data_IF_137487379811
#
_entry.id   IF_137487379811
#
_cell.length_a   1.000
_cell.length_b   1.000
_cell.length_c   1.000
_cell.angle_alpha   90.00
_cell.angle_beta   90.00
_cell.angle_gamma   90.00
#
_symmetry.space_group_name_H-M   'P 1'
#
loop_
_entity.id
_entity.type
_entity.pdbx_description
1 polymer ?
#
# COMPACT_ATOMS: atom_id res chain seq x y z
N UNK A 1 2.28 -6.85 23.82
CA UNK A 1 2.72 -6.69 25.17
C UNK A 1 1.53 -6.06 26.02
N UNK A 2 0.75 -6.80 27.07
CA UNK A 2 0.12 -6.52 28.16
C UNK A 2 2.05 -7.10 29.06
N UNK A 3 2.57 -5.74 29.18
CA UNK A 3 3.96 -5.60 29.44
C UNK A 3 4.03 -3.99 29.11
N UNK A 4 4.43 -3.04 29.85
CA UNK A 4 3.94 -2.21 29.80
C UNK A 4 5.11 -1.51 28.46
N UNK A 5 4.08 -0.75 27.88
CA UNK A 5 4.67 0.25 26.75
C UNK A 5 2.98 0.16 25.87
N UNK A 6 2.30 1.23 26.03
CA UNK A 6 1.53 2.18 25.03
C UNK A 6 2.61 2.79 24.34
N UNK A 7 2.28 2.37 23.05
CA UNK A 7 3.36 3.10 22.08
C UNK A 7 2.62 4.65 22.09
N UNK A 8 3.12 5.62 22.45
CA UNK A 8 2.82 7.05 22.39
C UNK A 8 2.27 7.26 20.85
N UNK A 9 1.20 7.30 20.66
CA UNK A 9 1.12 7.34 19.83
C UNK A 9 1.55 9.31 18.63
N UNK A 10 2.55 8.97 18.20
CA UNK A 10 3.43 9.95 17.43
C UNK A 10 3.15 10.27 16.79
N UNK A 11 3.07 11.69 16.70
CA UNK A 11 2.38 12.64 15.58
C UNK A 11 3.07 12.65 13.90
N UNK A 12 2.44 12.04 12.93
CA UNK A 12 3.52 11.98 11.98
C UNK A 12 4.70 13.08 11.76
N UNK A 13 4.32 14.29 12.36
CA UNK A 13 5.33 14.97 12.49
C UNK A 13 6.66 15.07 13.42
N UNK A 14 6.57 14.41 14.71
CA UNK A 14 7.41 13.38 15.62
C UNK A 14 8.17 12.32 14.55
N UNK A 15 7.60 11.40 13.88
CA UNK A 15 8.19 10.56 13.10
C UNK A 15 9.15 11.36 12.40
N UNK A 16 9.06 12.65 11.95
CA UNK A 16 10.11 13.24 10.94
C UNK A 16 11.43 13.77 11.97
N UNK A 17 11.04 14.40 12.40
CA UNK A 17 11.98 14.92 13.72
C UNK A 17 12.80 13.77 14.06
N UNK A 18 12.20 13.16 14.59
CA UNK A 18 13.01 11.66 15.40
C UNK A 18 14.16 11.17 14.32
N UNK A 19 13.49 10.77 12.78
CA UNK A 19 14.47 10.41 11.83
C UNK A 19 15.56 11.14 11.14
N UNK A 20 14.86 12.44 10.98
CA UNK A 20 15.91 13.26 11.22
C UNK A 20 16.80 13.47 11.98
N UNK A 21 16.63 13.53 13.33
CA UNK A 21 17.81 13.86 14.49
C UNK A 21 18.82 12.46 14.26
N UNK A 22 18.60 11.44 14.41
CA UNK A 22 18.79 10.09 13.84
C UNK A 22 20.00 10.02 13.08
N UNK A 23 19.48 10.40 11.44
CA UNK A 23 20.53 10.73 10.50
C UNK A 23 21.53 11.82 10.69
N UNK A 24 21.36 13.10 11.23
CA UNK A 24 21.91 13.90 11.19
C UNK A 24 22.64 13.81 12.29
N UNK A 25 22.89 14.13 13.22
CA UNK A 25 23.56 13.38 14.55
C UNK A 25 23.67 12.04 15.46
N UNK A 26 23.26 10.96 15.09
CA UNK A 26 23.25 9.99 15.69
C UNK A 26 23.75 9.54 16.93
N UNK A 27 22.63 10.14 17.40
CA UNK A 27 22.56 9.49 19.13
C UNK A 27 21.16 8.28 18.72
N UNK A 28 21.49 7.57 20.42
CA UNK A 28 20.49 7.04 20.42
C UNK A 28 19.00 7.79 21.38
N UNK A 29 18.20 7.73 20.55
CA UNK A 29 16.95 8.67 20.97
C UNK A 29 16.51 7.64 21.58
N UNK A 30 16.30 7.74 22.85
CA UNK A 30 14.91 7.45 23.61
C UNK A 30 13.70 8.29 22.87
N UNK A 31 12.39 7.79 22.57
CA UNK A 31 11.16 9.07 22.26
C UNK A 31 10.55 9.21 23.56
N UNK A 32 11.16 9.59 24.16
CA UNK A 32 10.99 10.30 25.37
C UNK A 32 11.76 11.63 25.88
N UNK A 33 13.04 11.66 25.60
CA UNK A 33 13.84 13.09 25.19
C UNK A 33 13.00 14.19 24.47
N UNK A 34 12.09 13.77 23.31
CA UNK A 34 11.73 15.13 22.67
C UNK A 34 10.20 15.56 23.02
N UNK A 35 9.28 15.13 23.82
CA UNK A 35 8.59 15.32 24.34
C UNK A 35 9.02 16.25 25.29
N UNK A 36 9.83 16.74 26.14
CA UNK A 36 10.25 17.27 27.09
C UNK A 36 11.03 18.54 26.61
N UNK A 37 12.04 18.37 25.20
CA UNK A 37 12.34 19.57 25.03
C UNK A 37 11.27 20.29 23.99
N UNK A 38 10.21 19.51 23.52
CA UNK A 38 9.18 20.43 22.85
C UNK A 38 8.40 21.17 24.21
N UNK A 39 8.45 21.37 25.48
CA UNK A 39 7.94 21.81 26.56
C UNK A 39 9.19 22.81 26.77
N UNK A 40 9.69 23.20 26.77
CA UNK A 40 10.85 23.87 27.27
C UNK A 40 11.44 25.00 26.45
N UNK A 41 11.45 24.95 25.03
CA UNK A 41 11.35 26.28 24.51
C UNK A 41 10.90 26.61 23.24
N UNK A 42 9.37 26.93 24.14
CA UNK A 42 8.62 27.80 22.80
C UNK A 42 8.90 29.54 22.89
N UNK A 43 9.81 29.81 21.86
CA UNK A 43 9.88 31.61 21.69
C UNK A 43 8.92 32.18 21.59
N UNK A 44 8.62 33.51 21.91
CA UNK A 44 6.86 33.92 21.76
C UNK A 44 7.62 34.78 20.19
N UNK A 45 7.25 34.00 18.94
CA UNK A 45 7.04 34.90 18.31
C UNK A 45 6.74 34.17 16.93
N UNK A 46 6.10 34.28 16.07
CA UNK A 46 5.24 33.94 14.52
C UNK A 46 4.81 32.29 14.58
N UNK A 47 3.85 31.85 15.13
CA UNK A 47 4.03 30.39 13.79
C UNK A 47 4.46 30.31 12.63
N UNK A 48 5.32 29.68 12.60
CA UNK A 48 5.97 28.96 11.47
C UNK A 48 5.22 27.97 11.10
N UNK A 49 4.69 27.99 9.89
CA UNK A 49 4.00 27.02 9.15
C UNK A 49 5.23 25.68 8.61
N UNK A 50 4.33 24.54 9.10
CA UNK A 50 4.91 23.63 8.96
C UNK A 50 5.20 23.01 7.52
N UNK A 51 6.20 23.34 6.67
CA UNK A 51 6.53 22.82 5.63
C UNK A 51 6.79 21.54 5.32
N UNK A 52 6.10 20.35 5.01
CA UNK A 52 6.12 19.08 5.16
C UNK A 52 7.10 18.30 3.80
N UNK A 53 7.45 19.09 2.62
CA UNK A 53 8.41 18.91 1.89
C UNK A 53 9.80 19.03 2.18
N UNK A 54 9.62 20.43 2.47
CA UNK A 54 11.48 20.53 3.30
C UNK A 54 11.59 19.64 4.52
N UNK A 55 10.63 19.23 5.45
CA UNK A 55 11.11 18.75 6.48
C UNK A 55 11.55 17.16 5.68
N UNK A 56 10.42 16.50 5.07
CA UNK A 56 10.74 15.10 4.93
C UNK A 56 12.38 14.87 4.26
N UNK A 57 12.77 15.74 3.49
CA UNK A 57 13.59 15.82 3.01
C UNK A 57 15.14 16.34 3.91
N UNK A 58 14.56 16.71 4.93
CA UNK A 58 15.99 17.18 5.61
C UNK A 58 17.00 15.89 5.94
N UNK A 59 16.96 14.74 5.72
CA UNK A 59 17.77 13.63 5.85
C UNK A 59 18.00 13.21 4.52
N UNK A 60 17.40 13.58 3.59
CA UNK A 60 17.99 13.12 2.77
C UNK A 60 18.95 13.13 1.77
N UNK A 61 20.19 12.34 1.46
CA UNK A 61 21.46 13.26 0.94
C UNK A 61 21.33 13.78 -0.33
N UNK A 62 20.56 13.35 -1.31
CA UNK A 62 20.41 14.69 -2.45
C UNK A 62 19.59 15.71 -2.07
N UNK A 63 19.58 16.24 -0.94
CA UNK A 63 19.31 17.37 -0.47
C UNK A 63 19.32 18.48 0.27
N UNK A 64 20.11 17.36 1.14
CA UNK A 64 21.12 18.26 2.20
C UNK A 64 22.03 18.99 1.82
N UNK A 65 22.25 19.87 2.12
CA UNK A 65 23.60 20.63 2.30
C UNK A 65 24.85 20.13 2.84
N UNK A 66 24.52 19.89 4.11
CA UNK A 66 25.64 19.59 5.28
C UNK A 66 26.48 18.07 4.58
N UNK A 67 27.78 18.72 5.05
CA UNK A 67 28.90 17.72 4.50
C UNK A 67 29.40 16.34 5.04
N UNK A 68 28.95 16.74 6.26
CA UNK A 68 28.83 15.38 7.69
C UNK A 68 27.68 14.86 8.17
N UNK A 69 26.75 14.19 7.65
CA UNK A 69 25.53 13.14 8.52
C UNK A 69 25.99 12.74 8.98
N UNK A 70 25.24 11.96 10.30
CA UNK A 70 26.25 10.36 11.22
C UNK A 70 25.90 9.82 10.37
N UNK A 71 24.60 9.56 9.61
CA UNK A 71 24.41 8.60 8.53
C UNK A 71 24.12 9.24 7.60
N UNK A 72 24.26 8.61 6.33
CA UNK A 72 23.64 8.72 4.98
C UNK A 72 22.59 7.83 4.58
N UNK A 73 21.49 8.96 4.43
CA UNK A 73 20.20 8.42 4.48
C UNK A 73 19.80 8.84 2.53
N UNK A 74 19.71 7.66 2.04
CA UNK A 74 19.22 8.12 0.44
C UNK A 74 17.68 7.53 0.32
N UNK A 75 17.06 8.34 -0.54
CA UNK A 75 15.85 7.82 -1.35
C UNK A 75 15.77 7.24 -2.75
N UNK A 76 15.48 6.44 -3.26
CA UNK A 76 15.65 6.22 -4.69
C UNK A 76 14.13 5.69 -5.02
N UNK A 77 13.66 6.16 -6.22
CA UNK A 77 12.76 5.74 -6.86
C UNK A 77 13.21 5.08 -8.26
N UNK A 78 12.83 3.86 -8.36
CA UNK A 78 12.91 3.20 -9.94
C UNK A 78 11.67 2.33 -10.16
N UNK A 79 11.72 2.29 -11.41
CA UNK A 79 11.22 0.74 -12.00
C UNK A 79 11.04 -0.25 -11.00
N UNK A 80 9.70 -0.86 -11.02
CA UNK A 80 10.03 -1.85 -9.70
C UNK A 80 10.40 -3.36 -10.53
N UNK A 81 11.32 -3.78 -10.07
CA UNK A 81 12.31 -5.12 -10.78
C UNK A 81 12.39 -5.87 -9.48
N UNK A 82 12.85 -7.30 -10.07
CA UNK A 82 13.72 -8.30 -9.01
C UNK A 82 14.99 -7.85 -8.51
N UNK A 83 15.57 -8.07 -7.40
CA UNK A 83 17.00 -7.97 -6.92
C UNK A 83 16.80 -9.18 -5.41
N UNK A 84 17.92 -9.61 -5.33
CA UNK A 84 18.11 -10.64 -4.37
C UNK A 84 18.11 -9.49 -3.00
N UNK A 85 18.35 -8.71 -3.17
CA UNK A 85 18.72 -7.46 -2.06
C UNK A 85 17.20 -7.51 -1.61
N UNK A 86 16.14 -7.16 -2.86
CA UNK A 86 15.00 -6.80 -1.88
C UNK A 86 14.12 -7.88 -1.55
N UNK A 87 14.54 -8.95 -2.69
CA UNK A 87 14.08 -10.13 -1.94
C UNK A 87 13.85 -10.21 -0.61
N UNK A 88 15.25 -10.18 -0.60
CA UNK A 88 15.63 -10.67 0.98
C UNK A 88 15.04 -9.86 1.92
N UNK A 89 14.76 -8.68 2.17
CA UNK A 89 13.70 -7.64 2.55
C UNK A 89 12.57 -8.11 2.88
N UNK A 90 12.23 -8.38 1.59
CA UNK A 90 10.59 -8.61 1.82
C UNK A 90 10.57 -10.14 2.54
N UNK A 91 10.88 -11.16 2.32
CA UNK A 91 11.37 -12.82 2.99
C UNK A 91 11.76 -12.08 4.77
N UNK A 92 12.85 -11.30 5.18
CA UNK A 92 12.82 -10.90 6.24
C UNK A 92 11.51 -9.96 6.51
N UNK A 93 10.73 -9.23 6.38
CA UNK A 93 9.58 -8.76 6.59
C UNK A 93 8.51 -9.79 6.89
N UNK A 94 8.19 -10.88 5.53
CA UNK A 94 7.15 -12.03 5.91
C UNK A 94 7.56 -12.44 7.19
N UNK A 95 8.23 -12.78 7.39
CA UNK A 95 9.20 -13.74 8.74
C UNK A 95 8.62 -12.87 9.85
N UNK A 96 8.75 -11.89 9.94
CA UNK A 96 9.20 -10.79 11.61
C UNK A 96 7.96 -10.49 11.49
N UNK A 97 7.38 -9.71 10.55
CA UNK A 97 5.88 -9.10 10.67
C UNK A 97 4.70 -10.08 10.79
N UNK A 98 4.32 -10.91 9.66
CA UNK A 98 3.78 -11.47 9.37
C UNK A 98 3.85 -13.31 9.82
N UNK A 99 4.70 -13.78 9.97
CA UNK A 99 4.97 -14.74 10.46
C UNK A 99 4.65 -16.11 9.68
N UNK A 100 5.12 -15.11 8.24
CA UNK A 100 4.83 -16.22 6.74
C UNK A 100 5.95 -16.48 6.22
N UNK A 101 6.83 -17.84 6.40
CA UNK A 101 7.70 -18.54 6.10
C UNK A 101 8.05 -19.03 4.30
N UNK A 102 6.76 -19.36 3.88
CA UNK A 102 6.37 -19.78 2.30
C UNK A 102 6.96 -18.86 1.18
N UNK A 103 8.14 -18.09 1.45
CA UNK A 103 7.78 -16.82 0.20
C UNK A 103 9.13 -17.45 -0.86
N UNK A 104 8.68 -17.56 -2.51
CA UNK A 104 9.60 -17.39 -3.16
C UNK A 104 9.95 -16.20 -3.81
N UNK A 105 11.31 -16.53 -4.83
CA UNK A 105 11.19 -15.50 -5.48
C UNK A 105 10.71 -15.36 -6.93
N UNK A 106 9.72 -16.45 -7.24
CA UNK A 106 8.83 -16.30 -8.44
C UNK A 106 7.35 -15.52 -7.74
N UNK A 107 6.94 -15.79 -6.48
CA UNK A 107 6.14 -15.40 -5.67
C UNK A 107 6.12 -13.87 -5.31
N UNK A 108 7.26 -13.59 -5.05
CA UNK A 108 7.65 -11.63 -4.92
C UNK A 108 7.27 -11.00 -6.25
N UNK A 109 8.17 -11.74 -7.47
CA UNK A 109 8.62 -11.22 -8.75
C UNK A 109 6.66 -11.61 -9.32
N UNK A 110 5.80 -11.52 -8.60
CA UNK A 110 4.24 -11.88 -9.37
C UNK A 110 3.76 -10.61 -8.45
N UNK A 111 3.86 -10.87 -7.03
CA UNK A 111 2.95 -9.96 -6.36
C UNK A 111 3.90 -8.41 -6.42
N UNK A 112 4.82 -7.87 -6.41
CA UNK A 112 5.65 -6.54 -6.37
C UNK A 112 6.54 -5.99 -7.33
N UNK A 113 6.53 -7.12 -8.31
CA UNK A 113 7.34 -6.66 -9.76
C UNK A 113 6.26 -6.81 -11.00
N UNK A 114 5.40 -7.80 -11.47
CA UNK A 114 4.51 -8.01 -12.43
C UNK A 114 3.78 -6.68 -11.94
N UNK A 115 3.16 -5.93 -13.13
CA UNK A 115 2.70 -4.97 -12.82
C UNK A 115 1.27 -5.20 -14.71
N UNK A 116 0.51 -4.83 -14.99
CA UNK A 116 -0.70 -4.87 -15.76
C UNK A 116 -0.88 -3.37 -16.43
N UNK A 117 0.01 -2.48 -15.77
CA UNK A 117 -0.15 -1.10 -16.10
C UNK A 117 1.05 -0.51 -17.17
N UNK A 118 0.55 -0.53 -18.45
CA UNK A 118 1.02 0.04 -19.55
C UNK A 118 2.17 1.85 -18.92
N UNK A 119 2.93 1.55 -19.35
CA UNK A 119 4.16 2.84 -18.98
C UNK A 119 4.41 3.60 -19.97
N UNK A 120 3.52 5.26 -19.97
CA UNK A 120 3.69 5.68 -20.55
C UNK A 120 4.19 7.39 -19.92
N UNK A 121 4.65 8.35 -20.56
CA UNK A 121 5.45 8.84 -20.25
C UNK A 121 4.47 9.77 -19.45
N UNK A 122 4.85 10.45 -18.30
CA UNK A 122 4.17 11.67 -17.91
C UNK A 122 4.82 13.14 -18.15
N UNK A 123 3.68 13.76 -18.71
CA UNK A 123 3.09 15.05 -19.69
C UNK A 123 3.65 15.85 -19.03
N UNK A 124 4.95 16.23 -18.32
CA UNK A 124 5.62 17.50 -17.44
C UNK A 124 5.81 18.38 -18.62
N UNK A 125 5.42 19.99 -18.26
CA UNK A 125 5.22 20.93 -19.24
C UNK A 125 7.14 21.62 -19.41
N UNK A 126 7.34 21.04 -18.53
CA UNK A 126 9.01 21.32 -18.44
C UNK A 126 9.55 19.88 -17.91
N UNK A 127 11.12 20.00 -18.26
CA UNK A 127 12.33 18.92 -17.93
C UNK A 127 11.98 18.71 -16.39
N UNK A 128 11.59 17.25 -15.64
CA UNK A 128 10.88 17.55 -13.96
C UNK A 128 12.28 17.68 -13.58
N UNK A 129 12.63 17.80 -12.30
CA UNK A 129 13.45 17.14 -11.09
C UNK A 129 13.88 15.65 -11.47
N UNK A 130 15.64 15.52 -11.08
CA UNK A 130 16.00 14.17 -11.39
C UNK A 130 14.96 12.89 -10.29
N UNK A 131 14.49 13.70 -9.45
CA UNK A 131 13.90 12.33 -8.41
C UNK A 131 12.56 12.11 -8.80
N UNK A 132 12.21 12.91 -9.45
CA UNK A 132 10.74 12.62 -10.05
C UNK A 132 10.53 11.16 -10.85
N UNK A 133 9.32 10.53 -11.44
CA UNK A 133 9.51 9.81 -11.81
C UNK A 133 8.82 10.29 -13.74
N UNK A 134 9.82 9.65 -14.33
CA UNK A 134 9.34 10.48 -15.96
C UNK A 134 8.81 9.87 -16.79
N UNK A 135 8.00 8.23 -16.36
CA UNK A 135 6.62 7.63 -16.33
C UNK A 135 5.68 7.24 -15.68
N UNK A 136 4.59 7.21 -16.08
CA UNK A 136 3.70 6.29 -15.14
C UNK A 136 4.12 4.29 -15.04
N UNK A 137 3.24 4.20 -14.18
CA UNK A 137 3.68 2.20 -13.79
C UNK A 137 4.31 1.91 -12.85
N UNK A 138 4.41 0.94 -12.44
CA UNK A 138 4.94 0.68 -11.21
C UNK A 138 6.87 0.67 -10.63
N UNK A 139 6.93 1.22 -9.31
CA UNK A 139 7.90 1.76 -8.90
C UNK A 139 8.26 1.23 -7.46
N UNK A 140 9.58 1.24 -7.28
CA UNK A 140 10.07 0.74 -6.01
C UNK A 140 10.82 1.96 -5.27
N UNK A 141 10.05 2.68 -4.27
CA UNK A 141 11.03 3.46 -3.55
C UNK A 141 11.80 2.75 -2.38
N UNK A 142 13.16 3.04 -3.03
CA UNK A 142 14.32 1.84 -1.70
C UNK A 142 14.37 3.10 -1.27
N UNK A 143 14.81 3.17 0.50
CA UNK A 143 15.07 3.92 1.58
C UNK A 143 16.28 2.97 2.03
N UNK A 144 17.68 3.90 1.86
CA UNK A 144 18.71 3.40 2.11
C UNK A 144 19.44 4.17 3.30
N UNK A 145 20.22 3.11 4.41
CA UNK A 145 20.78 4.06 5.12
C UNK A 145 22.64 3.26 5.12
N UNK A 146 23.35 4.42 5.19
CA UNK A 146 24.33 3.71 4.99
C UNK A 146 25.08 2.56 3.62
N UNK A 147 24.01 2.85 2.73
CA UNK A 147 24.58 2.02 1.47
C UNK A 147 23.48 0.35 1.43
N UNK A 148 22.54 0.79 2.74
CA UNK A 148 22.20 -0.85 3.04
C UNK A 148 20.76 -0.19 2.91
N UNK A 149 19.76 -1.24 2.28
CA UNK A 149 18.26 -1.01 2.00
C UNK A 149 17.74 -1.66 3.32
N UNK A 150 17.06 -0.81 4.11
CA UNK A 150 16.08 -0.42 5.38
C UNK A 150 14.72 -0.52 5.01
N UNK A 151 14.19 -0.13 3.84
CA UNK A 151 12.67 -0.07 3.82
C UNK A 151 12.71 -0.39 2.33
N UNK A 152 11.55 -0.57 1.57
CA UNK A 152 10.76 -0.38 0.17
C UNK A 152 9.62 -0.13 0.38
N UNK A 153 9.45 0.50 -0.19
CA UNK A 153 7.68 0.95 -0.56
C UNK A 153 7.75 0.66 -2.47
N UNK A 154 6.33 -0.34 -2.68
CA UNK A 154 5.85 -0.30 -3.39
C UNK A 154 4.56 0.59 -4.22
N UNK A 155 5.22 1.26 -5.16
CA UNK A 155 4.17 2.20 -5.47
C UNK A 155 3.86 1.94 -7.26
N UNK A 156 2.71 2.69 -7.27
CA UNK A 156 1.75 2.88 -8.86
C UNK A 156 1.85 4.63 -9.01
N UNK A 157 3.02 5.25 -9.69
CA UNK A 157 2.25 5.92 -10.27
C UNK A 157 1.61 6.57 -11.25
N UNK A 158 0.45 7.11 -11.19
CA UNK A 158 -0.48 7.53 -12.35
C UNK A 158 -1.45 8.35 -12.50
N UNK A 159 -1.77 9.07 -13.49
CA UNK A 159 -2.09 10.26 -13.95
C UNK A 159 -2.86 11.40 -12.88
N UNK A 160 -3.62 10.55 -11.75
CA UNK A 160 -4.33 11.29 -10.91
C UNK A 160 -3.70 10.93 -9.25
N UNK A 161 -3.11 10.15 -9.12
CA UNK A 161 -2.25 9.55 -7.80
C UNK A 161 -1.12 8.73 -7.78
N UNK A 162 -0.87 8.91 -6.45
CA UNK A 162 0.56 7.79 -6.54
C UNK A 162 -0.60 6.68 -5.48
N UNK A 163 -0.46 5.73 -6.00
CA UNK A 163 -0.68 4.06 -5.40
C UNK A 163 0.27 3.69 -4.22
N UNK A 164 -0.06 3.93 -2.90
CA UNK A 164 0.72 2.89 -2.14
C UNK A 164 0.38 1.27 -2.09
N UNK A 165 0.87 0.81 -3.24
CA UNK A 165 0.27 -0.65 -3.14
C UNK A 165 1.07 -2.02 -1.90
N UNK A 166 2.18 -1.46 -1.53
CA UNK A 166 3.05 -2.00 -1.04
C UNK A 166 3.89 -1.39 0.21
N UNK A 167 4.56 -1.75 1.53
CA UNK A 167 5.27 -1.39 2.01
C UNK A 167 5.52 -2.19 3.71
N UNK A 168 7.70 -2.10 3.04
CA UNK A 168 8.29 -3.66 4.02
C UNK A 168 9.43 -2.42 4.13
N UNK A 169 9.34 -3.38 5.43
CA UNK A 169 11.23 -2.84 6.21
C UNK A 169 11.51 -3.32 7.01
N UNK A 170 12.73 -3.48 7.25
CA UNK A 170 14.10 -4.05 8.36
C UNK A 170 13.20 -3.81 9.64
N UNK A 171 12.64 -4.70 10.28
CA UNK A 171 12.07 -4.75 11.88
C UNK A 171 13.23 -3.52 12.87
N UNK A 172 14.71 -4.18 12.78
CA UNK A 172 15.36 -3.31 12.93
C UNK A 172 15.24 -1.69 13.56
N UNK A 173 14.70 -1.59 12.24
CA UNK A 173 14.29 0.54 12.64
C UNK A 173 12.69 0.38 12.71
N UNK A 174 12.01 -0.67 13.65
CA UNK A 174 10.54 -0.35 14.09
C UNK A 174 10.28 1.05 15.05
N UNK A 175 10.92 1.20 15.70
CA UNK A 175 10.96 2.40 16.07
C UNK A 175 10.89 3.68 15.99
N UNK A 176 11.29 3.81 14.53
CA UNK A 176 10.78 4.90 13.61
C UNK A 176 9.63 5.05 13.11
N UNK A 177 8.74 4.26 13.19
CA UNK A 177 7.64 4.47 12.66
C UNK A 177 7.57 4.29 10.93
N UNK A 178 8.84 3.57 10.34
CA UNK A 178 8.71 3.47 8.92
C UNK A 178 7.53 3.66 7.82
N UNK A 179 6.14 3.26 8.54
CA UNK A 179 4.89 3.14 8.06
C UNK A 179 3.92 4.45 7.58
N UNK A 180 4.78 5.76 8.86
CA UNK A 180 4.47 6.42 8.79
C UNK A 180 5.24 7.93 7.92
N UNK A 181 6.59 7.14 8.08
CA UNK A 181 7.45 8.03 7.10
C UNK A 181 7.75 7.71 5.80
N UNK A 182 7.18 6.71 5.34
CA UNK A 182 6.84 6.49 4.05
C UNK A 182 5.35 7.12 3.71
N UNK A 183 4.54 6.87 4.09
CA UNK A 183 3.07 7.66 3.80
C UNK A 183 3.23 9.21 3.85
N UNK A 184 4.35 10.07 4.17
CA UNK A 184 4.51 11.53 4.09
C UNK A 184 5.30 11.42 3.09
N UNK A 185 6.11 10.53 2.71
CA UNK A 185 7.07 10.83 1.44
C UNK A 185 6.55 10.77 0.74
N UNK A 186 5.38 9.66 0.32
CA UNK A 186 4.66 9.36 -0.81
C UNK A 186 3.63 10.77 -1.23
N UNK A 187 2.91 11.38 0.11
CA UNK A 187 2.27 12.71 -0.09
C UNK A 187 3.23 13.38 -0.39
N UNK A 188 4.34 13.32 0.14
CA UNK A 188 5.32 14.98 -1.10
C UNK A 188 6.00 14.27 -2.04
N UNK A 189 5.89 13.02 -2.81
CA UNK A 189 6.19 12.80 -4.07
C UNK A 189 4.76 13.46 -5.34
N UNK A 190 3.31 12.99 -4.83
CA UNK A 190 2.24 13.49 -5.24
C UNK A 190 2.47 14.89 -5.32
N UNK A 191 2.77 15.54 -4.01
CA UNK A 191 2.54 17.32 -4.11
C UNK A 191 3.93 17.72 -5.48
N UNK A 192 4.90 17.11 -4.94
CA UNK A 192 6.45 17.36 -5.86
C UNK A 192 6.06 17.41 -7.38
N UNK A 193 5.32 16.14 -7.42
CA UNK A 193 4.80 15.37 -9.04
C UNK A 193 3.44 16.89 -9.48
N UNK A 194 2.81 17.25 -8.66
CA UNK A 194 1.48 18.27 -9.37
C UNK A 194 2.22 19.81 -9.09
N UNK A 195 3.34 20.06 -8.05
CA UNK A 195 4.20 21.61 -8.32
C UNK A 195 5.13 20.96 -9.59
N UNK A 196 5.21 20.09 -10.42
CA UNK A 196 6.19 20.04 -11.84
C UNK A 196 5.35 19.92 -12.66
N UNK A 197 3.88 21.04 -12.53
CA UNK A 197 2.69 20.77 -13.48
C UNK A 197 2.21 19.82 -13.76
N UNK A 198 1.72 18.61 -12.99
CA UNK A 198 1.10 17.50 -13.17
C UNK A 198 -0.29 18.00 -12.51
N UNK A 199 -1.23 18.71 -13.05
CA UNK A 199 -2.21 19.64 -12.09
C UNK A 199 -2.83 18.55 -11.50
N UNK A 200 -3.34 17.31 -12.29
CA UNK A 200 -4.08 16.18 -12.17
C UNK A 200 -3.59 15.21 -11.14
N UNK A 201 -2.32 15.23 -10.54
CA UNK A 201 -1.98 14.67 -9.27
C UNK A 201 -1.91 14.89 -8.09
N UNK A 202 -3.37 14.40 -7.39
CA UNK A 202 -4.04 15.35 -6.52
C UNK A 202 -4.29 14.16 -4.95
N UNK A 203 -4.14 12.78 -5.33
CA UNK A 203 -4.22 11.96 -4.40
C UNK A 203 -3.13 11.44 -3.95
N UNK A 204 -2.80 10.81 -2.40
CA UNK A 204 -2.05 9.38 -2.32
C UNK A 204 -3.29 8.26 -1.67
N UNK A 205 -3.39 7.06 -3.14
CA UNK A 205 -4.28 6.31 -2.94
C UNK A 205 -3.93 5.19 -1.84
N UNK A 206 -4.01 5.25 -0.31
CA UNK A 206 -3.49 3.98 0.61
C UNK A 206 -4.01 2.73 0.62
N UNK A 207 -4.96 2.36 -0.60
CA UNK A 207 -5.23 1.20 -0.21
C UNK A 207 -6.38 1.13 0.52
N UNK A 208 -6.85 -0.15 1.14
CA UNK A 208 -8.29 -0.56 1.86
C UNK A 208 -7.65 0.37 2.92
N UNK A 209 -9.37 0.72 3.86
CA UNK A 209 -9.57 0.87 5.37
C UNK A 209 -10.07 0.14 5.81
N UNK A 210 -9.83 -0.51 6.92
CA UNK A 210 -10.83 -1.17 7.50
C UNK A 210 -10.86 -0.54 8.81
N UNK A 211 -12.20 0.20 9.19
CA UNK A 211 -12.66 1.27 10.37
C UNK A 211 -11.87 0.53 11.79
N UNK A 212 -12.08 -1.01 11.94
CA UNK A 212 -12.03 -2.28 13.03
C UNK A 212 -10.80 -2.43 13.19
N UNK A 213 -9.45 -2.16 12.42
CA UNK A 213 -8.48 -2.73 12.27
C UNK A 213 -7.45 -1.55 12.55
N UNK A 214 -6.71 -2.26 14.00
CA UNK A 214 -6.12 -1.17 14.85
C UNK A 214 -4.66 -0.71 13.63
N UNK A 215 -4.27 -1.51 13.47
CA UNK A 215 -3.17 -1.44 12.50
C UNK A 215 -3.18 -0.75 10.91
N UNK A 216 -4.91 -0.08 11.00
CA UNK A 216 -4.84 0.51 9.97
C UNK A 216 -5.73 2.15 9.97
N UNK A 217 -6.05 2.16 10.67
CA UNK A 217 -6.38 3.17 11.66
C UNK A 217 -5.30 4.76 11.17
N UNK A 218 -3.99 4.43 11.11
CA UNK A 218 -3.34 5.70 11.24
C UNK A 218 -3.34 6.42 9.69
N UNK A 219 -3.97 5.56 8.81
CA UNK A 219 -4.51 5.91 7.54
C UNK A 219 -5.49 7.32 7.75
N UNK A 220 -6.54 7.14 8.38
CA UNK A 220 -7.73 8.42 8.67
C UNK A 220 -6.83 9.14 9.45
N UNK A 221 -5.63 9.31 10.07
CA UNK A 221 -5.14 10.46 10.68
C UNK A 221 -4.52 12.07 9.49
N UNK A 222 -4.20 11.25 7.82
CA UNK A 222 -4.38 12.20 7.52
C UNK A 222 -5.12 12.71 7.31
N UNK A 223 -5.04 14.21 6.32
CA UNK A 223 -6.22 15.26 6.05
C UNK A 223 -6.05 16.21 5.19
N UNK A 224 -6.75 16.46 3.87
CA UNK A 224 -8.19 15.38 4.05
C UNK A 224 -8.14 14.24 3.47
N UNK A 225 -9.27 13.30 4.21
CA UNK A 225 -9.69 11.90 4.01
C UNK A 225 -10.05 11.54 3.30
N UNK A 226 -10.84 10.45 2.09
CA UNK A 226 -11.37 10.33 1.54
C UNK A 226 -12.27 8.80 1.38
N UNK A 227 -13.07 8.06 1.74
CA UNK A 227 -13.74 6.49 1.71
C UNK A 227 -14.49 6.72 0.35
N UNK A 228 -13.94 5.83 -0.28
CA UNK A 228 -14.94 5.29 -1.41
C UNK A 228 -16.34 4.86 -0.94
N UNK A 229 -17.68 5.24 -1.62
CA UNK A 229 -18.86 4.12 -1.22
C UNK A 229 -18.80 2.86 -1.82
N UNK A 230 -19.27 1.89 -1.16
CA UNK A 230 -19.64 0.87 -2.11
C UNK A 230 -20.32 0.23 -2.77
N UNK A 231 -21.54 0.60 -2.83
CA UNK A 231 -22.64 1.01 -3.77
C UNK A 231 -22.42 2.27 -5.00
N UNK A 232 -22.33 3.26 -4.26
CA UNK A 232 -22.52 4.26 -5.77
C UNK A 232 -21.10 4.49 -6.26
N UNK A 233 -20.27 4.20 -5.67
CA UNK A 233 -18.29 4.07 -6.26
C UNK A 233 -18.39 5.88 -6.11
N UNK A 234 -18.61 6.18 -5.34
CA UNK A 234 -18.27 7.96 -4.80
C UNK A 234 -17.68 8.19 -3.62
N UNK A 235 -16.62 9.46 -3.62
CA UNK A 235 -15.27 9.54 -2.71
C UNK A 235 -16.29 10.57 -1.65
N UNK A 236 -16.38 9.74 -0.13
CA UNK A 236 -16.69 10.86 1.16
C UNK A 236 -15.88 10.78 1.54
N UNK A 237 -15.72 12.62 2.23
CA UNK A 237 -15.13 12.68 3.33
C UNK A 237 -14.89 12.00 4.75
N UNK A 238 -13.55 11.58 5.29
CA UNK A 238 -13.53 10.02 6.26
C UNK A 238 -14.64 10.45 7.35
N UNK A 239 -14.37 12.05 7.99
CA UNK A 239 -15.29 12.35 9.06
C UNK A 239 -16.85 12.03 8.56
N UNK A 240 -17.54 12.02 7.79
CA UNK A 240 -18.98 11.86 7.80
C UNK A 240 -18.91 10.45 7.97
N UNK A 241 -17.83 9.24 7.30
CA UNK A 241 -18.16 8.29 7.38
C UNK A 241 -18.21 7.41 8.28
N UNK A 242 -17.63 8.44 9.47
CA UNK A 242 -16.87 7.37 10.90
C UNK A 242 -18.21 6.71 11.88
N UNK A 243 -19.46 8.56 11.77
CA UNK A 243 -20.70 7.70 12.44
C UNK A 243 -21.15 6.33 12.33
N UNK A 244 -21.23 5.85 10.46
CA UNK A 244 -21.87 5.39 10.00
C UNK A 244 -20.76 3.59 10.31
N UNK A 245 -19.68 4.19 9.98
CA UNK A 245 -18.69 2.87 10.62
C UNK A 245 -18.92 2.04 12.04
N UNK A 246 -19.13 2.97 12.82
CA UNK A 246 -18.87 2.69 14.25
C UNK A 246 -20.21 1.81 14.44
N UNK A 247 -21.63 2.34 13.50
CA UNK A 247 -22.72 1.83 14.58
C UNK A 247 -23.25 0.88 13.10
N UNK A 248 -22.58 0.77 12.23
CA UNK A 248 -22.84 -0.41 10.59
C UNK A 248 -21.84 -1.55 10.31
N UNK A 249 -21.94 -2.83 10.42
CA UNK A 249 -21.44 -3.67 9.61
C UNK A 249 -20.95 -3.58 8.50
N UNK A 250 -21.87 -3.31 7.72
CA UNK A 250 -21.76 -2.38 6.50
C UNK A 250 -22.47 -1.35 6.20
N UNK A 251 -21.63 -0.17 5.48
CA UNK A 251 -21.77 1.18 5.56
C UNK A 251 -21.96 1.77 4.47
N UNK A 252 -22.79 1.89 4.11
CA UNK A 252 -23.70 2.90 2.62
C UNK A 252 -23.44 4.49 3.07
N UNK A 253 -22.31 5.22 2.85
CA UNK A 253 -22.41 6.47 2.69
C UNK A 253 -23.11 7.57 2.08
N UNK A 254 -23.69 7.03 1.06
CA UNK A 254 -24.60 7.66 -0.30
C UNK A 254 -26.13 7.60 0.40
N UNK A 255 -26.53 6.39 0.86
CA UNK A 255 -27.89 5.82 0.98
C UNK A 255 -27.86 5.88 2.64
N UNK A 256 -27.46 5.72 3.75
CA UNK A 256 -27.40 5.34 5.15
C UNK A 256 -28.41 4.89 5.60
N UNK A 257 -29.68 4.58 4.67
CA UNK A 257 -30.91 3.19 4.93
C UNK A 257 -30.31 2.06 4.44
N UNK A 258 -29.48 2.08 3.71
CA UNK A 258 -28.46 0.78 3.28
C UNK A 258 -27.98 0.11 4.03
N UNK A 259 -27.41 0.80 5.15
CA UNK A 259 -26.63 0.48 6.13
C UNK A 259 -26.75 -0.80 6.94
N UNK A 260 -25.98 -2.10 7.07
CA UNK A 260 -26.63 -2.62 8.12
C UNK A 260 -25.67 -2.91 9.23
N UNK A 261 -27.16 -2.90 10.66
CA UNK A 261 -26.05 -2.68 11.89
C UNK A 261 -25.85 -4.70 12.22
N UNK A 262 -25.02 -5.07 13.25
CA UNK A 262 -25.18 -5.91 14.43
C UNK A 262 -23.99 -6.73 13.72
N UNK A 263 -23.74 -7.98 14.10
CA UNK A 263 -22.88 -9.09 13.64
C UNK A 263 -22.92 -9.94 12.46
N UNK A 264 -21.73 -10.11 11.43
CA UNK A 264 -21.79 -10.59 10.28
C UNK A 264 -22.65 -12.14 10.85
N UNK A 265 -23.76 -12.55 9.93
CA UNK A 265 -24.71 -13.54 10.21
C UNK A 265 -23.37 -14.76 10.34
N UNK A 266 -23.22 -15.82 10.78
CA UNK A 266 -22.47 -16.81 11.22
C UNK A 266 -22.20 -17.66 9.67
N UNK A 267 -23.14 -17.91 9.18
CA UNK A 267 -22.99 -17.97 7.57
C UNK A 267 -21.71 -17.52 6.68
N UNK A 268 -21.70 -16.62 6.91
CA UNK A 268 -20.98 -15.25 6.28
C UNK A 268 -19.20 -15.61 6.67
N UNK A 269 -19.29 -16.77 7.73
CA UNK A 269 -17.66 -17.09 8.39
C UNK A 269 -17.45 -18.53 8.28
N UNK A 270 -18.76 -19.29 8.36
CA UNK A 270 -18.37 -20.65 8.05
C UNK A 270 -18.28 -20.76 6.38
N UNK A 271 -16.96 -20.60 6.18
CA UNK A 271 -16.38 -21.04 4.56
C UNK A 271 -17.06 -22.18 4.32
N UNK A 272 -18.17 -22.99 3.53
CA UNK A 272 -18.83 -24.12 3.58
C UNK A 272 -17.33 -24.64 2.87
N UNK A 273 -17.54 -25.93 3.18
CA UNK A 273 -16.35 -27.09 2.65
C UNK A 273 -16.90 -26.73 0.93
N UNK A 274 -15.67 -27.08 0.35
CA UNK A 274 -15.77 -26.58 -1.51
C UNK A 274 -16.68 -28.01 -1.89
N UNK A 275 -18.10 -27.37 -2.79
CA UNK A 275 -19.22 -28.19 -3.12
C UNK A 275 -18.74 -28.62 -4.77
N UNK A 276 -18.68 -30.46 -4.07
CA UNK A 276 -18.97 -30.45 -5.64
C UNK A 276 -19.69 -29.73 -6.74
N UNK A 277 -19.55 -28.83 -7.40
CA UNK A 277 -20.48 -28.29 -8.48
C UNK A 277 -20.39 -29.28 -9.59
N UNK A 278 -21.70 -29.23 -9.92
CA UNK A 278 -22.31 -29.93 -11.06
C UNK A 278 -21.55 -29.54 -12.13
N UNK A 279 -21.03 -30.61 -13.37
CA UNK A 279 -20.63 -30.54 -14.64
C UNK A 279 -21.50 -29.53 -15.59
N UNK A 280 -22.54 -29.65 -15.17
CA UNK A 280 -23.19 -28.03 -16.07
C UNK A 280 -22.61 -26.21 -15.19
N UNK A 281 -22.90 -26.59 -14.26
CA UNK A 281 -22.32 -25.52 -13.83
C UNK A 281 -20.65 -25.17 -14.36
N UNK A 282 -19.59 -26.43 -14.43
CA UNK A 282 -18.40 -26.27 -14.61
C UNK A 282 -18.34 -26.08 -16.40
N UNK A 283 -19.03 -26.50 -16.61
CA UNK A 283 -18.69 -26.40 -18.49
C UNK A 283 -19.31 -24.54 -18.81
N UNK A 284 -19.99 -23.73 -17.45
CA UNK A 284 -19.79 -22.63 -17.55
C UNK A 284 -18.67 -21.16 -17.82
N UNK A 285 -18.17 -21.99 -16.77
CA UNK A 285 -16.76 -21.29 -16.24
C UNK A 285 -15.16 -21.67 -17.46
N UNK A 286 -15.55 -20.33 -18.11
CA UNK A 286 -15.04 -20.14 -19.44
C UNK A 286 -13.46 -19.83 -18.53
N UNK A 287 -12.34 -20.50 -19.13
CA UNK A 287 -11.15 -19.51 -19.04
C UNK A 287 -10.17 -19.66 -20.16
N UNK A 288 -9.29 -18.66 -20.37
CA UNK A 288 -8.12 -18.58 -21.78
C UNK A 288 -7.25 -19.03 -21.00
N UNK A 289 -7.46 -20.52 -22.23
CA UNK A 289 -6.26 -21.81 -21.96
C UNK A 289 -5.05 -21.10 -23.06
N UNK A 290 -3.42 -21.03 -22.57
CA UNK A 290 -2.52 -20.69 -23.90
C UNK A 290 -2.10 -22.37 -24.97
N UNK A 291 -2.29 -22.16 -25.76
CA UNK A 291 -1.86 -23.30 -26.90
C UNK A 291 -0.68 -23.60 -26.46
N UNK A 292 -0.21 -25.17 -26.86
CA UNK A 292 0.85 -25.77 -26.61
C UNK A 292 2.13 -25.13 -26.99
N UNK A 293 2.50 -24.11 -27.81
CA UNK A 293 3.87 -23.18 -28.09
C UNK A 293 3.78 -21.60 -27.80
N UNK A 294 5.09 -21.02 -27.70
CA UNK A 294 4.86 -19.90 -27.49
C UNK A 294 3.98 -19.22 -28.73
N UNK A 295 4.05 -19.42 -29.89
CA UNK A 295 2.74 -18.29 -30.71
C UNK A 295 1.31 -19.43 -30.83
N UNK A 296 1.56 -20.11 -29.77
CA UNK A 296 -0.14 -20.63 -30.57
C UNK A 296 -1.52 -19.80 -29.91
N UNK A 297 -2.13 -20.01 -30.61
CA UNK A 297 -3.81 -19.38 -30.28
C UNK A 297 -4.02 -19.36 -29.45
N UNK A 298 -4.39 -18.71 -28.26
CA UNK A 298 -5.65 -19.01 -26.89
C UNK A 298 -6.44 -19.29 -27.63
N UNK A 299 -7.31 -20.23 -26.63
CA UNK A 299 -8.40 -20.96 -26.73
C UNK A 299 -9.45 -20.76 -25.36
N UNK A 300 -10.44 -20.51 -25.68
CA UNK A 300 -11.35 -20.22 -24.64
C UNK A 300 -11.98 -22.15 -24.03
N UNK A 301 -11.94 -22.65 -22.90
CA UNK A 301 -12.35 -24.11 -22.41
C UNK A 301 -12.99 -23.60 -21.43
N UNK A 302 -13.77 -24.54 -21.15
CA UNK A 302 -14.78 -24.80 -19.39
C UNK A 302 -13.19 -25.18 -18.96
N UNK A 303 -13.16 -24.86 -17.33
CA UNK A 303 -11.94 -24.70 -16.43
C UNK A 303 -11.89 -26.26 -16.17
N UNK A 304 -12.23 -26.69 -15.64
CA UNK A 304 -12.29 -28.18 -15.34
C UNK A 304 -11.97 -29.16 -16.88
N UNK A 305 -11.76 -28.55 -18.18
CA UNK A 305 -11.11 -29.39 -18.98
C UNK A 305 -9.68 -29.57 -19.06
N UNK A 306 -8.87 -28.44 -18.33
CA UNK A 306 -7.94 -27.94 -18.20
C UNK A 306 -7.06 -28.38 -17.04
N UNK A 307 -5.54 -29.06 -17.33
CA UNK A 307 -4.82 -29.14 -16.17
C UNK A 307 -4.85 -28.28 -14.85
N UNK A 308 -5.27 -27.18 -14.80
CA UNK A 308 -5.79 -26.51 -13.44
C UNK A 308 -6.51 -26.62 -12.37
N UNK A 309 -7.76 -27.44 -12.94
CA UNK A 309 -8.51 -28.49 -12.48
C UNK A 309 -7.70 -29.35 -11.54
N UNK A 310 -6.79 -29.50 -11.45
CA UNK A 310 -5.64 -30.89 -10.71
C UNK A 310 -5.78 -30.24 -9.47
N UNK A 311 -5.45 -29.25 -9.48
CA UNK A 311 -4.92 -28.42 -8.27
C UNK A 311 -6.49 -27.82 -7.42
N UNK A 312 -6.30 -28.12 -6.39
CA UNK A 312 -7.40 -27.83 -4.81
C UNK A 312 -7.43 -26.61 -4.62
N UNK A 313 -6.54 -25.65 -4.86
CA UNK A 313 -6.81 -24.49 -4.90
C UNK A 313 -7.67 -23.84 -5.70
N UNK A 314 -7.47 -23.92 -6.65
CA UNK A 314 -8.07 -23.92 -7.99
C UNK A 314 -9.07 -24.03 -7.79
N UNK A 315 -9.58 -25.16 -7.85
CA UNK A 315 -11.35 -25.48 -7.40
C UNK A 315 -11.53 -25.14 -6.48
N UNK A 316 -11.50 -24.53 -5.29
CA UNK A 316 -11.95 -23.98 -4.24
C UNK A 316 -12.04 -21.84 -4.51
N UNK A 317 -11.11 -21.43 -5.85
CA UNK A 317 -11.15 -20.26 -5.81
C UNK A 317 -12.62 -20.31 -7.02
N UNK A 318 -12.58 -20.95 -7.54
CA UNK A 318 -13.86 -21.28 -8.95
C UNK A 318 -15.03 -21.35 -8.19
N UNK A 319 -15.02 -22.37 -6.99
CA UNK A 319 -16.40 -22.50 -6.02
C UNK A 319 -16.88 -21.09 -5.66
N UNK A 320 -15.62 -20.51 -5.14
CA UNK A 320 -16.23 -19.64 -4.31
C UNK A 320 -16.55 -17.99 -5.26
N UNK A 321 -15.87 -18.24 -6.33
CA UNK A 321 -16.20 -16.99 -7.39
C UNK A 321 -17.69 -18.10 -8.34
N UNK A 322 -18.25 -19.10 -8.50
CA UNK A 322 -19.20 -19.23 -8.55
C UNK A 322 -20.33 -19.16 -7.00
N UNK A 323 -20.27 -18.93 -6.39
CA UNK A 323 -21.50 -18.68 -4.81
C UNK A 323 -20.99 -16.94 -4.80
N UNK A 324 -19.67 -16.43 -5.23
CA UNK A 324 -20.07 -14.94 -5.26
C UNK A 324 -20.36 -13.99 -6.27
N UNK A 325 -20.49 -14.27 -7.67
CA UNK A 325 -20.81 -14.26 -8.58
C UNK A 325 -22.21 -14.53 -9.12
N UNK A 326 -22.43 -15.68 -8.69
CA UNK A 326 -23.81 -16.78 -9.15
C UNK A 326 -23.63 -17.07 -10.61
N UNK A 327 -24.42 -18.04 -11.19
CA UNK A 327 -23.86 -19.00 -12.08
C UNK A 327 -24.44 -18.18 -13.48
N UNK A 328 -25.38 -17.21 -13.47
CA UNK A 328 -25.72 -16.30 -14.53
C UNK A 328 -24.41 -15.35 -14.51
N UNK A 329 -23.86 -13.89 -14.03
CA UNK A 329 -23.23 -13.42 -14.63
C UNK A 329 -21.11 -14.36 -15.03
N UNK A 330 -21.41 -15.32 -14.09
CA UNK A 330 -19.86 -16.84 -14.76
C UNK A 330 -20.39 -16.69 -16.22
N UNK A 331 -21.18 -16.84 -16.92
CA UNK A 331 -21.20 -17.36 -18.47
C UNK A 331 -20.91 -16.20 -19.26
N UNK A 332 -21.15 -14.98 -18.69
CA UNK A 332 -20.23 -13.53 -19.16
C UNK A 332 -19.05 -13.34 -18.54
N UNK A 333 -18.55 -14.09 -17.98
CA UNK A 333 -16.59 -13.63 -17.63
C UNK A 333 -15.89 -15.06 -18.67
N UNK A 334 -14.84 -14.24 -18.58
CA UNK A 334 -13.75 -15.26 -19.49
C UNK A 334 -12.56 -14.84 -18.12
N UNK A 335 -12.18 -16.09 -17.85
CA UNK A 335 -11.41 -15.58 -16.57
C UNK A 335 -9.51 -16.20 -17.19
N UNK A 336 -8.44 -15.28 -16.93
CA UNK A 336 -7.38 -14.98 -17.83
C UNK A 336 -6.80 -15.62 -16.99
N UNK A 337 -5.69 -16.77 -17.04
CA UNK A 337 -4.92 -17.16 -16.11
C UNK A 337 -3.46 -17.04 -17.09
#
# INVERSE_FOLDING_TARGET
MHLNSNPRRVSARLSIGWWDRFVLKGRDVEMTDLETDSKKHKPKGKEQTFDLIKSIHAAEASFQSKEHPAHRFEIVLEPASFTDEKYGLFVKYQHDVHHDFDNTPGGFERFLVTTPLQTEVIPYPSPPPDHLPKKYGSYHQLYRLDGKLIAMAVLDILPYCVSSVYFMYDNAWGQFSFGKLSALREISLAREIYDAGISNMKFLYMGFYIYSCQKMRYKGEYAPSYLLDPESCEWFPLGTCKPLLEQNRYACFSKPEHSIQGSPPNSLLNVKPPRILDISVLDSIRVMAPGRSPNASKFIVPVHRTRLWEYDNVREEYEACVEGLGTELLQDVIFSL
#
